data_IF_961605513528
#
_entry.id   IF_961605513528
#
_cell.length_a   1.000
_cell.length_b   1.000
_cell.length_c   1.000
_cell.angle_alpha   90.00
_cell.angle_beta   90.00
_cell.angle_gamma   90.00
#
_symmetry.space_group_name_H-M   'P 1'
#
loop_
_entity.id
_entity.type
_entity.pdbx_description
1 polymer ?
#
# COMPACT_ATOMS: atom_id res chain seq x y z
N UNK A 1 9.95 39.88 -3.52
CA UNK A 1 9.17 39.36 -1.91
C UNK A 1 9.18 37.74 -2.24
N UNK A 2 10.40 37.32 -1.92
CA UNK A 2 10.81 35.71 -2.01
C UNK A 2 9.26 35.21 -1.46
N UNK A 3 8.22 34.44 -1.45
CA UNK A 3 7.10 33.42 -1.37
C UNK A 3 8.19 31.91 -0.38
N UNK A 4 7.66 32.18 0.76
CA UNK A 4 8.47 30.92 1.66
C UNK A 4 7.65 30.27 0.91
N UNK A 5 8.99 28.71 0.54
CA UNK A 5 8.53 27.62 0.09
C UNK A 5 8.11 26.88 1.29
N UNK A 6 6.73 26.61 1.42
CA UNK A 6 6.12 25.65 2.32
C UNK A 6 6.62 24.18 1.83
N UNK A 7 7.08 23.40 2.87
CA UNK A 7 7.36 22.07 2.11
C UNK A 7 6.47 21.11 1.98
N UNK A 8 6.44 20.50 0.88
CA UNK A 8 5.20 19.99 -0.17
C UNK A 8 5.14 18.96 0.86
N UNK A 9 3.58 18.48 1.15
CA UNK A 9 2.71 17.43 2.59
C UNK A 9 3.78 16.14 2.39
N UNK A 10 3.97 15.84 3.89
CA UNK A 10 4.98 14.75 3.68
C UNK A 10 4.26 13.42 3.69
N UNK A 11 4.72 12.48 2.21
CA UNK A 11 3.90 11.36 2.15
C UNK A 11 3.99 10.22 2.82
N UNK A 12 3.01 9.57 3.53
CA UNK A 12 3.71 8.69 4.81
C UNK A 12 3.62 7.36 4.03
N UNK A 13 4.57 6.45 3.85
CA UNK A 13 4.84 4.88 3.61
C UNK A 13 4.94 3.87 4.47
N UNK A 14 3.85 2.85 4.76
CA UNK A 14 3.71 2.22 5.84
C UNK A 14 4.56 0.91 5.12
N UNK A 15 5.35 0.06 6.29
CA UNK A 15 6.17 -0.79 5.67
C UNK A 15 5.24 -1.72 6.58
N UNK A 16 5.12 -3.23 5.49
CA UNK A 16 4.08 -4.16 5.26
C UNK A 16 2.67 -4.12 5.42
N UNK A 17 1.82 -4.58 4.36
CA UNK A 17 0.74 -4.02 4.10
C UNK A 17 -0.42 -5.19 4.93
N UNK A 18 -1.09 -5.14 5.80
CA UNK A 18 -1.90 -6.13 5.95
C UNK A 18 -2.56 -6.90 4.95
N UNK A 19 -2.77 -8.26 4.84
CA UNK A 19 -3.49 -8.80 3.96
C UNK A 19 -5.20 -8.74 4.09
N UNK A 20 -5.97 -7.69 4.69
CA UNK A 20 -7.48 -7.54 4.83
C UNK A 20 -7.73 -5.89 4.55
N UNK A 21 -8.40 -6.10 4.06
CA UNK A 21 -9.20 -5.19 3.17
C UNK A 21 -9.79 -3.72 4.01
N UNK A 22 -10.39 -4.08 5.72
CA UNK A 22 -10.81 -2.99 5.98
C UNK A 22 -9.88 -2.03 6.78
N UNK A 23 -8.54 -2.75 6.89
CA UNK A 23 -7.20 -2.29 7.37
C UNK A 23 -6.36 -1.46 6.35
N UNK A 24 -6.96 -2.18 5.52
CA UNK A 24 -5.93 -1.50 3.98
C UNK A 24 -6.98 0.03 3.54
N UNK A 25 -8.30 -0.54 3.30
CA UNK A 25 -9.07 1.13 3.51
C UNK A 25 -8.96 1.89 4.88
N UNK A 26 -8.48 1.62 5.58
CA UNK A 26 -8.39 2.94 7.22
C UNK A 26 -7.34 3.33 6.91
N UNK A 27 -6.15 2.59 6.36
CA UNK A 27 -5.27 3.57 5.92
C UNK A 27 -5.07 4.21 4.70
N UNK A 28 -5.61 3.53 3.78
CA UNK A 28 -6.01 4.90 2.96
C UNK A 28 -7.06 6.16 3.52
N UNK A 29 -7.81 5.85 3.87
CA UNK A 29 -8.55 6.84 4.92
C UNK A 29 -7.51 8.08 5.96
N UNK A 30 -6.49 7.49 6.53
CA UNK A 30 -5.68 7.93 7.49
C UNK A 30 -4.67 8.97 6.20
N UNK A 31 -4.47 8.92 5.13
CA UNK A 31 -3.72 9.27 4.88
C UNK A 31 -2.22 8.88 3.84
N UNK A 32 -2.47 7.56 4.17
CA UNK A 32 -1.02 6.63 3.68
C UNK A 32 -1.18 6.78 2.42
N UNK A 33 -0.07 6.99 1.70
CA UNK A 33 0.18 7.70 0.54
C UNK A 33 0.83 6.11 0.25
N UNK A 34 1.60 5.17 0.17
CA UNK A 34 1.64 4.00 -0.02
C UNK A 34 1.92 2.96 1.02
N UNK A 35 1.78 1.48 0.50
CA UNK A 35 1.81 0.33 1.29
C UNK A 35 2.87 -0.17 0.88
N UNK A 36 4.47 -1.18 1.29
CA UNK A 36 4.64 -2.15 0.59
C UNK A 36 4.85 -3.53 1.01
N UNK A 37 3.98 -4.57 0.50
CA UNK A 37 4.12 -5.97 0.92
C UNK A 37 5.37 -6.56 0.82
N UNK A 38 4.89 -6.98 1.74
CA UNK A 38 6.59 -8.25 2.16
C UNK A 38 6.05 -9.70 1.49
N UNK A 39 6.47 -10.03 0.39
CA UNK A 39 7.00 -11.27 0.02
C UNK A 39 7.78 -11.83 0.77
N UNK A 40 7.21 -13.49 0.88
CA UNK A 40 8.38 -14.79 1.09
C UNK A 40 9.00 -14.73 0.28
N UNK A 41 10.51 -15.28 0.64
CA UNK A 41 10.96 -16.12 -0.45
C UNK A 41 10.53 -17.23 -0.85
N UNK A 42 9.62 -17.59 -1.98
CA UNK A 42 8.95 -18.70 -2.31
C UNK A 42 9.05 -19.48 -3.83
N UNK A 43 9.09 -20.33 -4.01
CA UNK A 43 9.32 -20.77 -5.62
C UNK A 43 7.63 -20.38 -6.41
N UNK A 44 7.62 -19.59 -7.52
CA UNK A 44 7.23 -19.68 -8.92
C UNK A 44 5.72 -19.90 -8.53
N UNK A 45 5.28 -21.29 -7.92
CA UNK A 45 4.51 -22.02 -7.70
C UNK A 45 3.52 -21.48 -6.11
N UNK A 46 4.22 -21.49 -5.77
CA UNK A 46 3.47 -19.85 -3.93
C UNK A 46 3.51 -19.05 -4.32
N UNK A 47 4.19 -18.46 -4.95
CA UNK A 47 4.48 -16.88 -5.09
C UNK A 47 3.46 -16.31 -5.94
N UNK A 48 3.14 -16.77 -7.05
CA UNK A 48 1.58 -16.48 -7.98
C UNK A 48 0.56 -16.40 -7.46
N UNK A 49 0.19 -17.57 -6.53
CA UNK A 49 -1.19 -17.03 -5.96
C UNK A 49 -1.41 -16.13 -4.78
N UNK A 50 -0.39 -16.40 -4.30
CA UNK A 50 -0.17 -14.53 -3.23
C UNK A 50 -0.16 -13.58 -4.29
N UNK A 51 0.64 -13.25 -5.03
CA UNK A 51 0.41 -11.78 -5.92
C UNK A 51 -0.61 -11.65 -7.13
N UNK A 52 -1.70 -12.53 -6.93
CA UNK A 52 -3.11 -13.24 -7.33
C UNK A 52 -3.79 -12.94 -6.52
N UNK A 53 -3.65 -12.81 -4.86
CA UNK A 53 -4.91 -12.18 -4.00
C UNK A 53 -4.20 -11.06 -3.66
N UNK A 54 -3.05 -10.33 -3.58
CA UNK A 54 -2.97 -9.11 -3.71
C UNK A 54 -3.24 -7.91 -4.74
N UNK A 55 -3.14 -8.56 -5.99
CA UNK A 55 -3.70 -7.88 -7.29
C UNK A 55 -5.35 -7.89 -6.75
N UNK A 56 -6.20 -8.88 -6.34
CA UNK A 56 -7.88 -8.26 -5.95
C UNK A 56 -8.32 -7.74 -4.88
N UNK A 57 -6.99 -7.27 -3.72
CA UNK A 57 -7.16 -6.55 -2.79
C UNK A 57 -6.83 -5.26 -3.34
N UNK A 58 -5.64 -5.13 -4.09
CA UNK A 58 -5.78 -3.80 -5.09
C UNK A 58 -6.73 -3.31 -5.69
N UNK A 59 -7.64 -4.19 -6.47
CA UNK A 59 -8.82 -3.69 -7.83
C UNK A 59 -9.61 -3.29 -6.39
N UNK A 60 -10.08 -4.01 -5.49
CA UNK A 60 -11.02 -3.61 -4.36
C UNK A 60 -11.14 -2.38 -3.04
N UNK A 61 -9.68 -2.17 -3.40
CA UNK A 61 -9.36 -0.42 -2.86
C UNK A 61 -9.19 0.80 -3.67
N UNK A 62 -9.63 0.28 -4.78
CA UNK A 62 -9.50 1.21 -5.79
C UNK A 62 -11.03 0.96 -6.33
N UNK A 63 -12.09 0.75 -6.26
CA UNK A 63 -13.66 0.54 -6.10
C UNK A 63 -14.49 1.27 -5.45
#
# INVERSE_FOLDING_TARGET
>A
MTHPHLPAPSSVTLGGAPEDLDLLKRNRDLGIARMNVRLPPAKTEEILPLLDSWAKLIRQLGA
#
